data_IF_993101434306
#
_entry.id   IF_993101434306
#
_cell.length_a   1.000
_cell.length_b   1.000
_cell.length_c   1.000
_cell.angle_alpha   90.00
_cell.angle_beta   90.00
_cell.angle_gamma   90.00
#
_symmetry.space_group_name_H-M   'P 1'
#
loop_
_entity.id
_entity.type
_entity.pdbx_description
1 polymer ?
#
# COMPACT_ATOMS: atom_id res chain seq x y z
N UNK A 1 -0.13 6.36 -22.76
CA UNK A 1 -1.10 6.09 -21.58
C UNK A 1 -0.66 4.84 -21.20
N UNK A 2 -0.22 3.17 -22.00
CA UNK A 2 0.38 1.94 -21.32
C UNK A 2 1.25 2.11 -20.41
N UNK A 3 1.97 3.14 -20.59
CA UNK A 3 3.13 2.99 -20.20
C UNK A 3 2.76 3.75 -18.29
N UNK A 4 2.18 4.33 -18.32
CA UNK A 4 1.66 5.10 -17.49
C UNK A 4 0.51 4.05 -16.38
N UNK A 5 0.16 3.12 -17.04
CA UNK A 5 -0.79 2.02 -16.38
C UNK A 5 0.53 1.02 -15.84
N UNK A 6 1.41 0.95 -16.34
CA UNK A 6 2.42 0.33 -16.27
C UNK A 6 3.28 0.26 -14.99
N UNK A 7 3.44 1.49 -14.72
CA UNK A 7 4.08 1.72 -13.49
C UNK A 7 3.57 2.39 -12.67
N UNK A 8 2.14 2.67 -12.82
CA UNK A 8 1.20 2.27 -11.30
C UNK A 8 0.50 1.16 -11.01
N UNK A 9 1.00 0.24 -11.85
CA UNK A 9 0.63 -1.63 -11.07
C UNK A 9 1.79 -1.73 -10.53
N UNK A 10 3.21 -1.23 -10.84
CA UNK A 10 3.93 -2.01 -10.45
C UNK A 10 4.09 -0.89 -8.76
N UNK A 11 3.65 0.17 -8.83
CA UNK A 11 3.50 0.97 -7.42
C UNK A 11 2.27 0.06 -6.49
N UNK A 12 1.63 -0.23 -7.10
CA UNK A 12 0.26 -0.85 -6.49
C UNK A 12 0.75 -2.14 -5.82
N UNK A 13 2.11 -2.97 -7.02
CA UNK A 13 2.36 -4.25 -6.34
C UNK A 13 3.65 -4.24 -4.90
N UNK A 14 4.52 -2.99 -5.44
CA UNK A 14 5.27 -2.86 -4.67
C UNK A 14 4.64 -2.28 -3.14
N UNK A 15 3.52 -1.77 -3.15
CA UNK A 15 2.73 -0.93 -2.16
C UNK A 15 2.29 -2.44 -1.29
N UNK A 16 1.93 -3.49 -2.00
CA UNK A 16 1.70 -4.91 -1.51
C UNK A 16 2.23 -5.50 -1.01
N UNK A 17 3.69 -5.66 -1.78
CA UNK A 17 4.59 -6.16 -0.94
C UNK A 17 5.11 -5.60 0.39
N UNK A 18 5.31 -4.28 0.88
CA UNK A 18 5.62 -3.26 1.32
C UNK A 18 4.41 -3.67 2.92
N UNK A 19 3.28 -3.54 2.58
CA UNK A 19 2.10 -4.26 3.60
C UNK A 19 2.09 -5.73 4.24
N UNK A 20 1.98 -6.67 3.24
CA UNK A 20 2.20 -8.13 3.84
C UNK A 20 3.74 -8.21 4.36
N UNK A 21 4.56 -7.46 4.40
CA UNK A 21 6.57 -7.45 5.38
C UNK A 21 5.33 -6.87 6.62
N UNK A 22 4.89 -5.95 6.31
CA UNK A 22 4.34 -5.13 7.82
C UNK A 22 3.40 -5.84 8.66
N UNK A 23 2.50 -6.51 7.55
CA UNK A 23 1.31 -7.24 8.37
C UNK A 23 2.21 -8.59 9.57
N UNK A 24 3.03 -8.82 8.60
CA UNK A 24 4.30 -10.52 8.95
C UNK A 24 4.83 -9.40 10.21
N UNK A 25 5.32 -8.39 10.27
CA UNK A 25 6.28 -7.63 11.50
C UNK A 25 5.03 -7.71 12.91
N UNK A 26 3.68 -6.98 12.10
CA UNK A 26 2.62 -7.22 13.06
C UNK A 26 2.14 -8.52 13.68
N UNK A 27 2.47 -9.72 13.40
CA UNK A 27 1.92 -10.85 13.50
C UNK A 27 1.04 -11.92 12.82
N UNK A 28 0.89 -11.13 12.02
CA UNK A 28 0.11 -12.19 10.71
C UNK A 28 0.69 -13.29 10.12
N UNK A 29 2.24 -13.91 10.37
CA UNK A 29 2.94 -14.42 10.35
C UNK A 29 2.48 -15.79 11.80
N UNK A 30 1.89 -15.84 12.32
CA UNK A 30 1.75 -15.93 14.10
C UNK A 30 2.75 -16.28 14.83
N UNK A 31 4.05 -15.12 14.55
CA UNK A 31 5.08 -15.37 15.11
C UNK A 31 5.64 -14.20 16.19
N UNK A 32 5.72 -14.68 17.24
CA UNK A 32 5.85 -13.45 18.44
C UNK A 32 6.98 -12.33 17.94
N UNK A 33 6.53 -11.50 17.48
CA UNK A 33 6.87 -10.22 17.59
C UNK A 33 7.05 -9.40 18.60
N UNK A 34 8.24 -9.04 19.41
CA UNK A 34 8.15 -7.80 20.09
C UNK A 34 7.97 -6.48 19.49
N UNK A 35 6.93 -6.09 19.67
CA UNK A 35 6.33 -4.85 19.27
C UNK A 35 6.30 -3.68 20.25
N UNK A 36 7.21 -2.51 20.39
CA UNK A 36 7.31 -1.50 21.14
C UNK A 36 6.03 -0.34 20.90
N UNK A 37 6.38 0.41 21.70
CA UNK A 37 5.37 1.69 21.73
C UNK A 37 5.39 2.45 20.33
N UNK A 38 6.67 2.49 20.68
CA UNK A 38 7.42 3.54 19.25
C UNK A 38 7.29 2.68 17.69
N UNK A 39 7.87 1.50 17.82
CA UNK A 39 7.33 0.55 16.50
C UNK A 39 6.10 0.41 16.43
N UNK A 40 5.20 0.53 17.30
CA UNK A 40 3.48 0.23 16.80
C UNK A 40 3.69 1.17 16.12
N UNK A 41 3.66 2.97 16.42
CA UNK A 41 3.21 4.13 16.10
C UNK A 41 3.89 4.26 14.36
N UNK A 42 5.55 3.94 14.37
CA UNK A 42 6.04 4.02 13.27
C UNK A 42 5.25 2.90 12.24
N UNK A 43 4.95 1.98 12.30
CA UNK A 43 4.17 0.76 11.54
C UNK A 43 2.76 1.40 11.73
N UNK A 44 2.29 2.04 12.40
CA UNK A 44 0.74 3.07 11.96
C UNK A 44 0.98 3.59 10.83
N UNK A 45 2.06 5.02 11.09
CA UNK A 45 2.06 5.85 10.06
C UNK A 45 2.55 5.09 8.74
N UNK A 46 3.64 4.15 8.33
CA UNK A 46 4.17 3.35 7.56
C UNK A 46 2.80 3.01 6.76
N UNK A 47 1.56 2.01 7.58
CA UNK A 47 0.93 1.72 7.02
C UNK A 47 -0.49 2.63 6.26
N UNK A 48 -0.34 3.80 7.11
CA UNK A 48 -1.28 4.82 6.83
C UNK A 48 -0.16 5.60 5.37
N UNK A 49 0.89 5.66 5.41
CA UNK A 49 1.46 6.22 4.33
C UNK A 49 1.36 5.64 2.85
N UNK A 50 1.39 4.00 2.82
CA UNK A 50 1.32 3.08 1.93
C UNK A 50 -0.50 2.80 1.86
N UNK A 51 -0.95 3.58 2.52
CA UNK A 51 -2.82 3.14 2.03
C UNK A 51 -2.93 4.80 1.37
N UNK A 52 -2.40 5.63 1.51
CA UNK A 52 -2.63 6.89 0.92
C UNK A 52 -1.82 6.73 -0.42
N UNK A 53 -0.83 6.17 -0.46
CA UNK A 53 -0.21 6.03 -2.06
C UNK A 53 -0.59 5.10 -2.99
N UNK A 54 -2.00 4.29 -2.02
CA UNK A 54 -3.31 3.13 -3.10
C UNK A 54 -3.96 3.91 -3.15
N UNK A 55 -4.43 5.10 -2.29
CA UNK A 55 -6.18 5.83 -2.38
C UNK A 55 -5.77 6.26 -3.82
N UNK A 56 -4.49 7.23 -3.36
CA UNK A 56 -4.09 7.83 -5.06
C UNK A 56 -3.84 7.56 -5.97
N UNK A 57 -2.76 6.51 -6.24
CA UNK A 57 -2.86 5.43 -7.28
C UNK A 57 -4.33 5.11 -8.20
N UNK A 58 -4.74 4.17 -7.10
CA UNK A 58 -6.34 3.76 -7.64
C UNK A 58 -6.73 5.03 -8.43
N UNK A 59 -7.40 6.12 -7.72
CA UNK A 59 -8.22 6.88 -8.10
C UNK A 59 -7.51 7.21 -9.26
N UNK A 60 -6.34 7.69 -9.94
CA UNK A 60 -6.01 7.88 -10.96
C UNK A 60 -5.94 6.97 -11.83
N UNK A 61 -6.18 5.38 -11.48
CA UNK A 61 -6.26 4.87 -12.20
C UNK A 61 -7.54 4.52 -12.77
N UNK A 62 -8.80 4.64 -12.12
CA UNK A 62 -9.96 4.86 -12.13
C UNK A 62 -10.46 6.31 -13.36
N UNK A 63 -9.87 7.32 -12.58
CA UNK A 63 -9.77 8.32 -13.99
C UNK A 63 -9.62 8.01 -15.12
N UNK A 64 -8.59 7.47 -15.24
CA UNK A 64 -8.35 7.12 -16.61
C UNK A 64 -8.39 5.74 -17.30
N UNK A 65 -9.44 4.91 -16.60
CA UNK A 65 -10.60 4.03 -17.17
C UNK A 65 -11.42 4.32 -18.20
N UNK A 66 -11.62 5.73 -18.16
CA UNK A 66 -12.81 6.16 -18.85
C UNK A 66 -14.02 5.85 -18.40
N UNK A 67 -14.11 5.12 -17.29
CA UNK A 67 -15.65 4.87 -16.76
C UNK A 67 -15.64 6.30 -15.50
N UNK A 68 -14.53 6.92 -15.30
CA UNK A 68 -14.90 7.68 -14.61
C UNK A 68 -15.32 9.26 -15.09
N UNK A 69 -15.68 9.45 -16.53
CA UNK A 69 -15.91 10.14 -17.36
C UNK A 69 -17.24 10.46 -18.07
N UNK A 70 -18.26 9.51 -17.31
CA UNK A 70 -19.69 9.44 -17.05
C UNK A 70 -20.08 10.27 -15.91
#
# INVERSE_FOLDING_TARGET
MRLNVSRRSETITAAGFGLCALANLLGADASDHFVDHDLKYGLANAVLAIGELLKETGASLWENSGEGRK
#
